data_IF_165198159285
#
_entry.id   IF_165198159285
#
_cell.length_a   1.000
_cell.length_b   1.000
_cell.length_c   1.000
_cell.angle_alpha   90.00
_cell.angle_beta   90.00
_cell.angle_gamma   90.00
#
_symmetry.space_group_name_H-M   'P 1'
#
loop_
_entity.id
_entity.type
_entity.pdbx_description
1 polymer ?
#
# COMPACT_ATOMS: atom_id res chain seq x y z
N UNK A 1 18.28 -7.75 3.83
CA UNK A 1 17.34 -7.47 5.07
C UNK A 1 15.90 -7.19 4.11
N UNK A 2 14.68 -8.39 4.91
CA UNK A 2 13.59 -8.18 3.93
C UNK A 2 13.22 -7.87 5.21
N UNK A 3 11.85 -6.78 5.26
CA UNK A 3 10.82 -6.40 6.30
C UNK A 3 10.00 -8.11 5.90
N UNK A 4 9.27 -8.39 7.28
CA UNK A 4 8.15 -9.13 7.17
C UNK A 4 6.91 -8.58 6.64
N UNK A 5 5.69 -9.54 6.27
CA UNK A 5 4.63 -8.89 5.95
C UNK A 5 4.28 -7.83 6.81
N UNK A 6 4.13 -8.58 8.41
CA UNK A 6 3.91 -7.69 9.91
C UNK A 6 4.69 -6.00 9.30
N UNK A 7 5.60 -6.23 9.41
CA UNK A 7 6.62 -5.02 9.16
C UNK A 7 6.32 -3.79 7.60
N UNK A 8 5.46 -4.50 6.84
CA UNK A 8 5.58 -3.68 5.58
C UNK A 8 3.47 -3.25 6.29
N UNK A 9 3.11 -3.70 6.78
CA UNK A 9 1.99 -3.72 6.98
C UNK A 9 1.21 -2.42 8.21
N UNK A 10 2.92 -2.38 9.34
CA UNK A 10 2.85 -1.44 9.99
C UNK A 10 3.27 -0.23 9.53
N UNK A 11 4.16 -0.21 8.42
CA UNK A 11 4.74 1.29 7.98
C UNK A 11 3.31 1.57 6.82
N UNK A 12 2.76 0.85 5.98
CA UNK A 12 1.72 1.59 5.26
C UNK A 12 0.62 1.80 6.58
N UNK A 13 0.26 1.28 7.43
CA UNK A 13 -0.64 1.87 8.52
C UNK A 13 -0.08 3.25 8.93
N UNK A 14 0.99 3.81 8.84
CA UNK A 14 1.81 4.95 9.19
C UNK A 14 1.31 5.68 8.25
N UNK A 15 1.61 5.34 6.81
CA UNK A 15 1.60 6.22 5.60
C UNK A 15 0.85 6.39 5.44
N UNK A 16 -0.87 5.63 5.40
CA UNK A 16 -1.69 5.87 5.10
C UNK A 16 -2.30 6.51 6.36
N UNK A 17 -1.78 6.99 7.66
CA UNK A 17 -2.25 7.55 8.62
C UNK A 17 -2.60 8.95 7.89
N UNK A 18 -1.01 9.65 7.57
CA UNK A 18 -1.14 10.92 6.83
C UNK A 18 -1.04 10.80 5.63
N UNK A 19 -1.61 9.94 4.68
CA UNK A 19 -1.85 10.21 2.98
C UNK A 19 -2.91 9.15 2.63
N UNK A 20 -3.72 9.87 1.60
CA UNK A 20 -4.78 9.00 1.10
C UNK A 20 -4.65 8.05 0.19
N UNK A 21 -3.15 8.35 -0.90
CA UNK A 21 -2.80 7.25 -1.69
C UNK A 21 -1.14 7.22 -1.89
N UNK A 22 -1.27 6.20 -2.69
CA UNK A 22 0.41 6.04 -3.18
C UNK A 22 0.76 5.31 -4.19
N UNK A 23 2.00 5.94 -4.73
CA UNK A 23 2.46 5.12 -5.90
C UNK A 23 3.70 4.49 -5.45
N UNK A 24 3.86 3.08 -6.61
CA UNK A 24 4.74 2.71 -6.42
C UNK A 24 6.64 3.33 -5.72
N UNK A 25 6.49 4.49 -6.63
CA UNK A 25 7.61 4.99 -5.62
C UNK A 25 7.81 5.29 -4.15
N UNK A 26 6.44 5.67 -3.70
CA UNK A 26 6.19 5.95 -2.07
C UNK A 26 6.70 4.76 -1.44
N UNK A 27 5.71 3.68 -2.07
CA UNK A 27 6.25 1.96 -1.28
C UNK A 27 7.71 1.70 -1.10
N UNK A 28 8.41 2.05 -2.11
CA UNK A 28 9.75 1.61 -2.23
C UNK A 28 10.25 2.61 -1.44
N UNK A 29 10.04 3.75 -1.00
CA UNK A 29 10.16 4.66 -0.41
C UNK A 29 10.07 4.19 1.28
N UNK A 30 8.97 4.28 1.66
CA UNK A 30 8.36 3.92 2.86
C UNK A 30 8.80 2.35 3.69
N UNK A 31 9.34 1.41 2.75
CA UNK A 31 9.54 0.22 2.94
C UNK A 31 11.29 -0.32 2.23
N UNK A 32 11.66 0.87 1.63
CA UNK A 32 13.21 0.77 1.87
C UNK A 32 13.78 -0.56 0.47
N UNK A 33 12.76 -0.54 -0.21
CA UNK A 33 12.92 -1.99 -0.85
C UNK A 33 13.07 -1.37 -3.08
N UNK A 34 13.37 -2.47 -3.61
CA UNK A 34 14.03 -1.98 -4.46
C UNK A 34 12.77 -2.31 -5.29
N UNK A 35 12.71 -1.42 -7.32
CA UNK A 35 11.63 -1.46 -7.70
C UNK A 35 10.62 -3.37 -8.00
N UNK A 36 11.10 -4.14 -8.08
CA UNK A 36 10.82 -5.69 -8.78
C UNK A 36 10.56 -6.12 -7.18
N UNK A 37 11.01 -6.05 -5.98
CA UNK A 37 10.48 -6.57 -4.88
C UNK A 37 9.65 -6.10 -4.37
N UNK A 38 9.65 -4.45 -4.75
CA UNK A 38 7.71 -3.58 -4.27
C UNK A 38 6.89 -4.00 -4.86
N UNK A 39 7.22 -3.92 -6.45
CA UNK A 39 5.74 -4.62 -7.01
C UNK A 39 5.65 -6.06 -7.23
N UNK A 40 6.34 -6.73 -6.65
CA UNK A 40 5.95 -8.24 -5.84
C UNK A 40 4.97 -7.78 -4.61
N UNK A 41 5.33 -7.34 -3.67
CA UNK A 41 4.36 -7.11 -2.70
C UNK A 41 3.02 -5.90 -2.97
N UNK A 42 3.44 -5.37 -3.47
CA UNK A 42 2.12 -4.73 -4.31
C UNK A 42 1.25 -5.89 -4.94
N UNK A 43 1.77 -5.98 -5.77
CA UNK A 43 0.57 -7.17 -6.53
C UNK A 43 0.18 -8.14 -5.32
N UNK A 44 1.10 -8.76 -4.37
CA UNK A 44 0.18 -9.66 -3.41
C UNK A 44 -0.56 -8.91 -2.36
N UNK A 45 -0.48 -7.84 -1.94
CA UNK A 45 -1.41 -6.88 -1.28
C UNK A 45 -2.55 -6.81 -1.95
N UNK A 46 -2.55 -6.44 -3.28
CA UNK A 46 -3.76 -6.15 -3.71
C UNK A 46 -4.93 -7.45 -3.94
N UNK A 47 -3.34 -8.59 -4.28
CA UNK A 47 -4.32 -10.07 -4.50
C UNK A 47 -5.46 -10.28 -3.04
N UNK A 48 -4.98 -9.94 -1.99
CA UNK A 48 -5.25 -10.42 -0.80
C UNK A 48 -6.33 -8.99 -0.38
N UNK A 49 -6.69 -8.26 -1.40
CA UNK A 49 -7.97 -7.19 -1.10
C UNK A 49 -7.41 -6.18 -0.10
N UNK A 50 -6.15 -5.88 0.09
CA UNK A 50 -5.40 -4.41 1.10
C UNK A 50 -5.30 -3.71 0.46
N UNK A 51 -4.83 -3.43 -0.81
CA UNK A 51 -4.87 -2.34 -1.73
C UNK A 51 -5.64 -2.58 -2.22
N UNK A 52 -6.23 -1.34 -3.38
CA UNK A 52 -6.92 -1.53 -4.35
C UNK A 52 -5.78 -0.01 -6.04
N UNK A 53 -5.87 -0.59 -6.73
CA UNK A 53 -5.41 0.87 -7.81
C UNK A 53 -6.63 1.53 -8.29
N UNK A 54 -6.48 2.83 -8.20
CA UNK A 54 -7.55 3.66 -8.28
C UNK A 54 -6.86 4.56 -9.52
N UNK A 55 -5.73 4.79 -10.13
CA UNK A 55 -5.34 5.31 -11.05
C UNK A 55 -5.04 4.41 -12.49
N UNK A 56 -4.37 4.97 -13.32
CA UNK A 56 -4.51 3.74 -14.57
C UNK A 56 -3.62 3.06 -14.63
N UNK A 57 -4.10 1.95 -15.44
CA UNK A 57 -3.00 0.82 -15.77
C UNK A 57 -1.41 1.47 -15.81
N UNK A 58 -1.03 2.08 -16.51
CA UNK A 58 0.67 2.41 -16.65
C UNK A 58 0.77 3.50 -15.81
N UNK A 59 0.20 3.79 -15.10
CA UNK A 59 -0.46 5.09 -14.06
C UNK A 59 -0.81 4.78 -12.38
N UNK A 60 -0.24 3.92 -11.52
CA UNK A 60 -1.09 3.38 -11.08
C UNK A 60 -0.75 3.76 -9.90
N UNK A 61 -2.57 3.96 -8.88
CA UNK A 61 -2.26 4.77 -7.85
C UNK A 61 -2.66 4.33 -6.94
N UNK A 62 -2.12 3.30 -5.67
CA UNK A 62 -2.65 2.58 -5.02
C UNK A 62 -3.42 3.15 -3.49
N UNK A 63 -4.86 3.03 -2.94
CA UNK A 63 -5.23 3.27 -2.46
C UNK A 63 -5.51 2.11 -1.01
N UNK A 64 -5.51 2.22 0.12
CA UNK A 64 -6.16 1.07 1.21
C UNK A 64 -7.35 0.59 1.48
N UNK A 65 -8.30 -0.53 1.10
CA UNK A 65 -9.85 -0.64 0.79
C UNK A 65 -9.88 -0.58 2.72
N UNK A 66 -10.93 -0.78 2.54
CA UNK A 66 -11.98 0.00 3.48
C UNK A 66 -11.56 -1.97 4.61
N UNK A 67 -11.37 -1.52 6.32
CA UNK A 67 -10.73 -2.46 6.71
C UNK A 67 -9.17 -2.77 7.21
N UNK A 68 -8.63 -1.70 5.89
CA UNK A 68 -7.42 -2.40 6.38
C UNK A 68 -6.39 -0.79 6.66
N UNK A 69 -5.42 -0.87 7.03
CA UNK A 69 -4.36 0.51 8.11
C UNK A 69 -5.29 1.10 7.94
N UNK A 70 -6.28 1.68 9.09
CA UNK A 70 -6.74 2.38 9.79
C UNK A 70 -8.03 2.83 8.74
N UNK A 71 -8.22 2.21 7.98
CA UNK A 71 -9.52 2.86 7.14
C UNK A 71 -10.70 2.32 7.22
N UNK A 72 -11.92 3.11 7.68
CA UNK A 72 -12.86 2.29 8.14
C UNK A 72 -14.25 3.01 7.33
N UNK A 73 -15.03 2.41 7.20
CA UNK A 73 -16.43 2.89 6.04
C UNK A 73 -16.62 4.70 6.37
N UNK A 74 -16.01 4.97 8.04
CA UNK A 74 -16.78 6.15 8.31
C UNK A 74 -15.72 7.39 7.63
N UNK A 75 -14.46 6.92 7.84
CA UNK A 75 -13.39 7.82 7.12
C UNK A 75 -13.37 7.65 5.46
N UNK A 76 -14.14 7.10 4.92
CA UNK A 76 -14.68 7.07 3.43
C UNK A 76 -15.69 7.57 3.41
N UNK A 77 -16.33 8.31 3.72
CA UNK A 77 -17.84 9.11 3.89
C UNK A 77 -17.60 10.56 4.01
#
# INVERSE_FOLDING_TARGET
>A
NKLSDEEIDSRLTIYFSQHHMMTRSDFQKVCGMMKSTAMGHIRRLRGEGKLKNIGLQNQPIYAPNVGYYGITEEVMM
#
